data_IF_226425571471
#
_entry.id   IF_226425571471
#
_cell.length_a   1.000
_cell.length_b   1.000
_cell.length_c   1.000
_cell.angle_alpha   90.00
_cell.angle_beta   90.00
_cell.angle_gamma   90.00
#
_symmetry.space_group_name_H-M   'P 1'
#
loop_
_entity.id
_entity.type
_entity.pdbx_description
1 polymer ?
#
# COMPACT_ATOMS: atom_id res chain seq x y z
N UNK A 1 23.97 14.21 -6.75
CA UNK A 1 22.89 13.89 -6.40
C UNK A 1 22.28 15.14 -6.04
N UNK A 2 20.80 15.72 -6.24
CA UNK A 2 20.29 16.59 -5.79
C UNK A 2 19.36 15.72 -5.42
N UNK A 3 19.54 15.94 -3.85
CA UNK A 3 18.65 15.09 -3.05
C UNK A 3 17.33 15.66 -2.82
N UNK A 4 16.65 15.08 -3.58
CA UNK A 4 14.58 15.21 -2.96
C UNK A 4 14.56 15.23 -1.71
N UNK A 5 13.17 15.59 -1.48
CA UNK A 5 12.45 16.07 -0.59
C UNK A 5 12.07 14.48 -0.08
N UNK A 6 12.61 13.81 1.00
CA UNK A 6 12.04 12.49 1.51
C UNK A 6 10.71 11.93 1.15
N UNK A 7 10.38 11.30 0.53
CA UNK A 7 9.10 10.92 0.43
C UNK A 7 8.57 9.43 1.40
N UNK A 8 7.71 9.51 2.74
CA UNK A 8 7.56 8.47 3.51
C UNK A 8 6.09 7.90 3.36
N UNK A 9 5.79 6.69 3.48
CA UNK A 9 4.57 6.27 3.53
C UNK A 9 4.69 5.31 4.69
N UNK A 10 3.30 5.56 6.15
CA UNK A 10 3.47 4.75 6.84
C UNK A 10 1.93 4.03 6.82
N UNK A 11 2.04 3.16 7.03
CA UNK A 11 0.24 2.52 7.19
C UNK A 11 0.39 1.27 8.42
N UNK A 12 -0.62 1.82 9.32
CA UNK A 12 -1.14 1.16 10.83
C UNK A 12 -1.77 0.65 10.74
N UNK A 13 -1.69 -0.60 11.72
CA UNK A 13 -2.00 -1.59 11.69
C UNK A 13 -3.71 -1.29 11.56
N UNK A 14 -4.83 -2.53 11.45
CA UNK A 14 -6.23 -1.84 11.23
C UNK A 14 -7.36 -3.23 11.19
N UNK A 15 -6.28 -4.77 10.74
CA UNK A 15 -7.28 -5.96 10.64
C UNK A 15 -8.22 -5.80 8.96
N UNK A 16 -9.35 -5.81 9.18
CA UNK A 16 -10.41 -5.28 8.22
C UNK A 16 -10.30 -3.76 7.76
N UNK A 17 -9.84 -2.99 8.66
CA UNK A 17 -9.79 -1.33 8.48
C UNK A 17 -8.36 -0.82 7.55
N UNK A 18 -7.94 -1.89 7.57
CA UNK A 18 -6.72 -1.54 6.41
C UNK A 18 -7.02 -1.34 5.27
N UNK A 19 -8.17 -1.69 4.59
CA UNK A 19 -9.07 -1.71 3.41
C UNK A 19 -9.16 -0.01 3.45
N UNK A 20 -9.68 0.85 4.30
CA UNK A 20 -9.92 2.09 4.04
C UNK A 20 -8.19 2.60 3.90
N UNK A 21 -7.25 2.26 4.43
CA UNK A 21 -6.01 3.03 4.12
C UNK A 21 -5.46 2.31 2.41
N UNK A 22 -5.72 1.43 1.84
CA UNK A 22 -5.64 0.82 0.82
C UNK A 22 -6.32 1.93 -0.38
N UNK A 23 -7.44 1.96 -0.21
CA UNK A 23 -8.21 2.78 -0.88
C UNK A 23 -8.08 4.25 -1.19
N UNK A 24 -7.60 4.89 -0.15
CA UNK A 24 -6.81 6.54 -0.07
C UNK A 24 -5.52 6.30 -0.68
N UNK A 25 -4.93 5.20 -0.63
CA UNK A 25 -3.76 4.89 -1.08
C UNK A 25 -4.10 5.00 -2.52
N UNK A 26 -4.69 4.11 -3.36
CA UNK A 26 -5.14 3.83 -4.37
C UNK A 26 -5.83 5.20 -4.94
N UNK A 27 -6.40 5.93 -4.49
CA UNK A 27 -7.02 7.55 -5.05
C UNK A 27 -5.64 8.41 -5.29
N UNK A 28 -4.79 8.20 -3.97
CA UNK A 28 -3.57 9.21 -4.54
C UNK A 28 -2.62 8.52 -5.52
N UNK A 29 -2.25 7.37 -5.79
CA UNK A 29 -1.80 6.99 -6.94
C UNK A 29 -2.43 7.25 -8.30
N UNK A 30 -3.86 6.93 -8.18
CA UNK A 30 -4.53 6.98 -9.40
C UNK A 30 -4.49 9.04 -9.44
N UNK A 31 -4.54 9.73 -8.78
CA UNK A 31 -4.76 11.13 -9.21
C UNK A 31 -3.22 11.70 -9.20
N UNK A 32 -2.23 10.45 -9.33
CA UNK A 32 -0.49 11.21 -10.02
C UNK A 32 -0.58 10.74 -11.12
N UNK A 33 -0.99 9.71 -11.64
CA UNK A 33 -1.25 9.04 -13.05
C UNK A 33 -2.82 8.24 -13.32
N UNK A 34 -3.49 8.79 -13.74
CA UNK A 34 -4.91 8.00 -14.06
C UNK A 34 -4.94 6.89 -14.68
N UNK A 35 -4.02 6.86 -16.16
CA UNK A 35 -3.88 5.84 -16.85
C UNK A 35 -2.81 4.78 -16.53
N UNK A 36 -1.90 5.14 -15.93
CA UNK A 36 -1.04 4.14 -15.44
C UNK A 36 -0.70 4.83 -14.34
N UNK A 37 -1.78 4.93 -13.10
CA UNK A 37 -1.08 4.60 -11.70
C UNK A 37 0.61 4.39 -11.43
N UNK A 38 1.55 4.84 -10.67
CA UNK A 38 2.82 4.08 -10.18
C UNK A 38 2.80 3.61 -9.00
N UNK A 39 3.33 2.62 -9.67
CA UNK A 39 3.58 1.29 -7.61
C UNK A 39 4.16 2.41 -6.49
N UNK A 40 3.43 2.21 -5.25
CA UNK A 40 3.95 2.83 -3.96
C UNK A 40 5.67 3.03 -3.89
N UNK A 41 6.00 1.62 -3.82
CA UNK A 41 7.58 1.56 -4.17
C UNK A 41 8.23 2.06 -5.18
N UNK A 42 7.36 2.34 -6.46
CA UNK A 42 8.36 3.45 -7.20
C UNK A 42 8.35 5.19 -6.99
N UNK A 43 7.91 5.67 -6.16
CA UNK A 43 7.41 7.19 -5.01
C UNK A 43 7.87 7.05 -4.60
N UNK A 44 7.76 6.43 -2.94
CA UNK A 44 8.05 6.30 -1.75
C UNK A 44 9.53 6.36 -1.77
N UNK A 45 10.69 6.97 -0.95
CA UNK A 45 11.66 6.45 -0.61
C UNK A 45 11.63 5.56 0.60
N UNK A 46 10.67 5.32 1.40
CA UNK A 46 10.63 4.72 2.58
C UNK A 46 9.22 4.30 3.06
N UNK A 47 8.83 3.05 2.67
CA UNK A 47 7.32 2.70 3.42
C UNK A 47 7.83 1.64 5.04
N UNK A 48 6.97 2.33 5.67
CA UNK A 48 6.64 1.31 6.44
C UNK A 48 5.37 1.15 7.31
N UNK A 49 4.62 -0.05 8.31
CA UNK A 49 3.76 -0.25 8.50
C UNK A 49 3.95 -1.31 9.76
N UNK A 50 2.87 -1.37 10.39
CA UNK A 50 2.83 -2.05 11.81
C UNK A 50 1.75 -3.08 11.62
N UNK A 51 1.72 -4.09 12.47
CA UNK A 51 0.62 -5.38 12.25
C UNK A 51 0.00 -6.03 10.82
N UNK A 52 -0.92 -5.54 10.20
CA UNK A 52 -1.85 -5.58 8.97
C UNK A 52 -1.59 -4.37 8.04
N UNK A 53 -0.66 -3.41 8.42
CA UNK A 53 -0.17 -2.34 7.61
C UNK A 53 1.26 -2.66 7.52
N UNK A 54 2.18 -3.96 8.00
CA UNK A 54 3.50 -4.34 7.82
C UNK A 54 2.95 -6.01 6.53
N UNK A 55 1.97 -6.38 6.70
CA UNK A 55 1.46 -7.33 5.72
C UNK A 55 1.23 -6.23 4.02
N UNK A 56 0.84 -5.25 4.02
CA UNK A 56 0.40 -4.15 3.43
C UNK A 56 1.77 -3.80 2.97
N UNK A 57 2.77 -3.51 3.55
CA UNK A 57 4.06 -3.15 2.77
C UNK A 57 4.87 -4.13 2.35
N UNK A 58 4.54 -5.06 2.97
CA UNK A 58 5.20 -6.75 2.33
C UNK A 58 4.61 -6.71 0.44
N UNK A 59 3.12 -6.92 0.62
CA UNK A 59 3.11 -7.04 -0.89
C UNK A 59 3.09 -5.84 -1.81
N UNK A 60 3.17 -4.40 -1.26
CA UNK A 60 3.40 -3.10 -2.08
C UNK A 60 4.83 -2.83 -2.53
N UNK A 61 5.71 -3.04 -1.46
CA UNK A 61 7.17 -2.81 -1.73
C UNK A 61 7.76 -4.56 -2.18
N UNK A 62 7.40 -5.10 -1.87
CA UNK A 62 8.33 -7.00 -1.45
C UNK A 62 8.31 -7.29 -2.79
N UNK A 63 7.02 -7.35 -2.60
CA UNK A 63 5.92 -8.58 -3.35
C UNK A 63 6.21 -7.09 -4.98
N UNK A 64 6.00 -6.19 -5.23
CA UNK A 64 5.73 -4.99 -5.61
C UNK A 64 4.68 -5.37 -7.12
N UNK A 65 3.63 -5.68 -5.87
CA UNK A 65 2.14 -5.60 -6.77
C UNK A 65 1.40 -4.26 -6.65
N UNK A 66 0.50 -4.26 -7.47
CA UNK A 66 -0.08 -2.85 -7.99
C UNK A 66 -1.14 -2.61 -6.72
N UNK A 67 -1.65 -1.29 -6.37
CA UNK A 67 -2.81 -1.12 -4.93
C UNK A 67 -3.95 -1.92 -5.34
N UNK A 68 -4.26 -2.01 -6.70
CA UNK A 68 -5.88 -2.64 -6.54
C UNK A 68 -5.36 -4.22 -6.49
N UNK A 69 -4.23 -4.99 -6.97
CA UNK A 69 -3.99 -6.37 -6.42
C UNK A 69 -3.77 -6.10 -5.20
N UNK A 70 -3.05 -5.73 -4.22
CA UNK A 70 -3.29 -5.44 -3.36
C UNK A 70 -4.46 -5.45 -2.25
N UNK A 71 -5.22 -4.71 -2.94
CA UNK A 71 -6.77 -4.99 -2.20
C UNK A 71 -7.52 -5.90 -2.43
N UNK A 72 -7.28 -6.75 -3.66
CA UNK A 72 -8.05 -7.67 -4.22
C UNK A 72 -7.57 -8.76 -3.20
N UNK A 73 -6.01 -8.95 -2.98
CA UNK A 73 -5.26 -9.93 -1.99
C UNK A 73 -5.92 -9.66 -0.68
N UNK A 74 -5.88 -8.54 -0.58
CA UNK A 74 -6.45 -7.94 1.06
C UNK A 74 -7.47 -8.46 1.36
N UNK A 75 -8.67 -8.33 0.26
CA UNK A 75 -10.19 -8.68 0.94
C UNK A 75 -10.45 -10.48 0.67
N UNK A 76 -9.23 -10.96 0.14
CA UNK A 76 -9.47 -12.30 0.04
C UNK A 76 -9.07 -13.41 1.63
N UNK A 77 -8.29 -12.67 2.18
CA UNK A 77 -7.49 -13.01 3.41
C UNK A 77 -8.55 -13.06 5.01
N UNK A 78 -9.93 -12.39 5.19
CA UNK A 78 -10.31 -12.67 6.11
C UNK A 78 -10.93 -14.45 6.15
N UNK A 79 -11.42 -15.10 5.11
CA UNK A 79 -11.63 -16.16 4.78
C UNK A 79 -10.91 -17.17 5.94
N UNK A 80 -9.69 -17.24 6.02
CA UNK A 80 -8.62 -17.56 6.61
C UNK A 80 -8.09 -17.38 7.69
N UNK A 81 -7.74 -15.94 8.38
CA UNK A 81 -7.08 -15.28 9.26
C UNK A 81 -8.09 -14.34 10.18
N UNK A 82 -9.10 -14.15 10.56
CA UNK A 82 -9.64 -12.99 11.41
C UNK A 82 -10.88 -13.40 12.26
N UNK A 83 -11.15 -14.97 11.92
CA UNK A 83 -11.82 -15.36 12.72
C UNK A 83 -11.40 -15.34 14.56
#
# INVERSE_FOLDING_TARGET
MVAGELRLLSLDGGAVRGLSSLMILRRLMTAFDPDTPPRPCDYFDMIGGTSTGALIVIMLCRLRIAVNECIDAYTSLPDNTFE
#
